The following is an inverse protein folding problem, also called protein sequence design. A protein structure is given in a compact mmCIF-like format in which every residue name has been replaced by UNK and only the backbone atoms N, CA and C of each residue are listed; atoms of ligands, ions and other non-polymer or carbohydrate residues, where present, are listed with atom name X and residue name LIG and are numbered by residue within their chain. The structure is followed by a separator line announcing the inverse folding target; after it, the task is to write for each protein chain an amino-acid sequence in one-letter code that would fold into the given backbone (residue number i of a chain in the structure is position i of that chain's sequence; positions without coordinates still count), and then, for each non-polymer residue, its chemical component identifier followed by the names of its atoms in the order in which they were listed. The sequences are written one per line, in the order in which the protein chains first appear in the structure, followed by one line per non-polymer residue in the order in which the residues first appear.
data_IF_273588572270
#
_entry.id   IF_273588572270
#
_cell.length_a   1.000
_cell.length_b   1.000
_cell.length_c   1.000
_cell.angle_alpha   90.00
_cell.angle_beta   90.00
_cell.angle_gamma   90.00
#
_symmetry.space_group_name_H-M   'P 1'
#
loop_
_entity.id
_entity.type
_entity.pdbx_description
1 polymer ?
#
# COMPACT_ATOMS: atom_id res chain seq x y z
N UNK A 1 -12.48 -1.69 4.44
CA UNK A 1 -11.48 -0.33 4.41
C UNK A 1 -10.88 -0.57 3.12
N UNK A 2 -10.45 0.70 2.64
CA UNK A 2 -10.11 0.91 1.24
C UNK A 2 -8.81 2.05 1.44
N UNK A 3 -7.54 1.86 0.58
CA UNK A 3 -6.53 2.77 0.98
C UNK A 3 -6.75 3.52 0.07
N UNK A 4 -6.61 4.94 0.04
CA UNK A 4 -6.84 5.95 -1.40
C UNK A 4 -6.15 6.78 -1.35
N UNK A 5 -4.99 6.68 -2.41
CA UNK A 5 -3.74 7.58 -2.84
C UNK A 5 -3.72 8.64 -3.64
N UNK A 6 -3.63 9.34 -2.93
CA UNK A 6 -2.77 10.74 -4.51
C UNK A 6 -1.65 11.44 -4.57
N UNK A 7 -1.51 11.69 -5.22
CA UNK A 7 -0.48 13.15 -6.08
C UNK A 7 -0.93 13.65 -6.03
N UNK A 8 0.50 14.85 -5.23
CA UNK A 8 0.28 16.34 -5.85
C UNK A 8 0.62 16.80 -6.44
N UNK A 9 -0.28 17.70 -7.42
CA UNK A 9 0.39 17.68 -9.17
C UNK A 9 -0.11 19.11 -9.34
N UNK A 10 0.34 19.98 -9.90
CA UNK A 10 -0.27 21.46 -10.54
C UNK A 10 -1.17 21.70 -9.70
N UNK A 11 -0.95 22.29 -8.66
CA UNK A 11 -1.66 23.26 -7.43
C UNK A 11 -3.13 22.06 -6.90
N UNK A 12 -3.16 21.13 -7.52
CA UNK A 12 -4.38 19.83 -7.22
C UNK A 12 -3.63 18.76 -6.64
N UNK A 13 -4.48 17.37 -7.06
CA UNK A 13 -4.11 16.24 -6.72
C UNK A 13 -4.57 15.13 -7.86
N UNK A 14 -4.18 14.24 -7.97
CA UNK A 14 -4.73 13.07 -8.72
C UNK A 14 -4.52 11.58 -8.27
N UNK A 15 -5.79 11.36 -7.94
CA UNK A 15 -5.73 9.76 -7.75
C UNK A 15 -4.40 8.76 -8.48
N UNK A 16 -3.88 8.16 -7.51
CA UNK A 16 -3.12 6.77 -8.05
C UNK A 16 -2.93 5.29 -7.53
N UNK A 17 -3.19 4.44 -7.76
CA UNK A 17 -3.27 3.65 -7.88
C UNK A 17 -1.79 2.48 -7.40
N UNK A 18 -0.74 3.18 -7.88
CA UNK A 18 0.65 2.72 -7.24
C UNK A 18 1.77 4.20 -7.07
N UNK A 19 2.28 3.46 -6.00
CA UNK A 19 3.37 4.37 -5.47
C UNK A 19 4.49 5.01 -6.09
N UNK A 20 4.19 6.10 -6.09
CA UNK A 20 5.49 7.49 -6.54
C UNK A 20 6.60 7.58 -5.90
N UNK A 21 6.63 6.24 -4.36
CA UNK A 21 7.95 6.70 -4.18
C UNK A 21 8.75 5.27 -3.69
N UNK A 22 7.51 4.11 -3.01
CA UNK A 22 7.89 2.67 -3.56
C UNK A 22 7.90 2.05 -5.23
N UNK A 23 8.84 1.73 -5.89
CA UNK A 23 9.09 1.19 -7.02
C UNK A 23 7.87 -0.28 -6.70
N UNK A 24 7.15 -0.76 -7.56
CA UNK A 24 6.21 -1.74 -7.81
C UNK A 24 5.34 -1.76 -6.55
N UNK A 25 5.05 -0.77 -5.58
CA UNK A 25 4.04 -0.73 -4.68
C UNK A 25 2.50 -0.35 -5.08
N UNK A 26 1.84 -1.41 -5.47
CA UNK A 26 -0.03 -1.13 -6.13
C UNK A 26 0.05 -0.82 -4.90
N UNK A 27 -1.14 0.29 -4.06
CA UNK A 27 -1.79 0.76 -2.94
C UNK A 27 -2.85 -0.24 -2.27
N UNK A 28 -3.64 -1.16 -3.24
CA UNK A 28 -4.07 -2.30 -2.96
C UNK A 28 -3.18 -3.35 -2.10
N UNK A 29 -2.02 -3.57 -2.58
CA UNK A 29 -1.40 -4.32 -1.43
C UNK A 29 -1.71 -3.84 0.06
N UNK A 30 -1.38 -2.19 0.30
CA UNK A 30 -1.39 -1.50 1.60
C UNK A 30 -2.57 -1.95 2.27
N UNK A 31 -3.70 -1.81 1.29
CA UNK A 31 -5.34 -1.92 1.62
C UNK A 31 -5.51 -3.82 2.45
N UNK A 32 -5.00 -4.77 1.61
CA UNK A 32 -4.60 -6.10 2.05
C UNK A 32 -3.61 -6.17 3.17
N UNK A 33 -2.48 -5.40 3.40
CA UNK A 33 -1.87 -5.45 4.82
C UNK A 33 -2.57 -5.21 5.62
N UNK A 34 -3.77 -3.65 5.86
CA UNK A 34 -4.02 -3.06 7.13
C UNK A 34 -5.67 -4.08 7.20
N UNK A 35 -5.87 -4.86 6.45
CA UNK A 35 -7.06 -5.53 6.66
C UNK A 35 -6.22 -7.14 7.40
N UNK A 36 -5.40 -7.69 6.89
CA UNK A 36 -4.56 -8.61 7.71
C UNK A 36 -3.94 -8.00 9.17
N UNK A 37 -3.95 -6.55 9.38
CA UNK A 37 -3.14 -6.51 10.35
C UNK A 37 -4.23 -6.19 11.99
N UNK A 38 -5.45 -6.47 11.30
CA UNK A 38 -6.95 -6.61 12.52
C UNK A 38 -6.99 -8.23 13.13
N UNK A 39 -6.70 -9.46 12.21
CA UNK A 39 -6.86 -10.71 13.07
C UNK A 39 -5.03 -11.12 13.04
N UNK A 40 -3.88 -10.47 12.30
CA UNK A 40 -2.56 -11.12 12.48
C UNK A 40 -1.77 -10.04 13.13
N UNK A 41 -0.74 -10.69 14.24
CA UNK A 41 0.24 -9.89 14.56
C UNK A 41 0.97 -8.74 13.47
N UNK A 42 1.51 -7.92 13.77
CA UNK A 42 2.53 -7.07 12.67
C UNK A 42 3.49 -7.36 12.16
N UNK A 43 4.35 -8.43 13.00
CA UNK A 43 5.27 -8.96 12.44
C UNK A 43 5.08 -9.91 11.34
N UNK A 44 3.91 -10.47 11.26
CA UNK A 44 3.62 -11.51 10.37
C UNK A 44 3.28 -10.34 9.31
N UNK A 45 2.19 -9.94 9.22
CA UNK A 45 2.01 -8.93 8.02
C UNK A 45 3.03 -8.16 7.31
N UNK A 46 4.04 -7.81 8.04
CA UNK A 46 5.24 -6.59 7.91
C UNK A 46 5.85 -8.15 6.70
N UNK A 47 6.28 -8.92 7.29
CA UNK A 47 7.07 -10.43 6.79
C UNK A 47 6.37 -10.23 5.23
N UNK A 48 4.66 -10.64 4.99
CA UNK A 48 3.96 -11.02 3.98
C UNK A 48 4.23 -9.60 3.23
N UNK A 49 3.78 -8.71 3.85
CA UNK A 49 4.17 -7.16 2.75
C UNK A 49 5.40 -7.38 2.29
N UNK A 50 6.63 -7.79 2.87
CA UNK A 50 7.84 -7.56 2.03
C UNK A 50 7.71 -8.37 0.84
N UNK A 51 7.20 -9.78 0.90
CA UNK A 51 7.11 -10.86 -0.31
C UNK A 51 6.61 -10.35 -1.27
N UNK A 52 5.67 -9.31 -0.94
CA UNK A 52 4.74 -8.27 -2.34
C UNK A 52 5.43 -7.98 -3.40
N UNK A 53 7.06 -7.67 -2.29
CA UNK A 53 8.08 -6.79 -3.22
C UNK A 53 9.47 -7.53 -3.74
N UNK A 54 9.21 -8.87 -3.78
CA UNK A 54 10.24 -9.33 -3.93
C UNK A 54 9.95 -10.51 -5.46
N UNK A 55 8.65 -10.23 -6.02
CA UNK A 55 8.15 -10.58 -6.84
C UNK A 55 8.54 -9.89 -8.21
#
# INVERSE_FOLDING_TARGET
MQVIAFEIVDNGSKRITKSEVLSGLEINILTEALQRSRNSNHTEVGAWLLQQFQQ
#
